data_IF_121034535700
#
_entry.id   IF_121034535700
#
_cell.length_a   1.000
_cell.length_b   1.000
_cell.length_c   1.000
_cell.angle_alpha   90.00
_cell.angle_beta   90.00
_cell.angle_gamma   90.00
#
_symmetry.space_group_name_H-M   'P 1'
#
loop_
_entity.id
_entity.type
_entity.pdbx_description
1 polymer ?
#
# COMPACT_ATOMS: atom_id res chain seq x y z
N UNK A 1 -18.67 5.61 -18.01
CA UNK A 1 -18.10 4.65 -16.30
C UNK A 1 -16.94 5.65 -16.19
N UNK A 2 -16.78 6.79 -15.49
CA UNK A 2 -15.47 7.60 -15.47
C UNK A 2 -14.30 6.58 -14.92
N UNK A 3 -13.21 6.86 -15.50
CA UNK A 3 -12.48 6.31 -15.34
C UNK A 3 -11.35 7.11 -13.85
N UNK A 4 -11.11 6.07 -12.96
CA UNK A 4 -10.20 6.64 -11.75
C UNK A 4 -9.14 6.90 -11.88
N UNK A 5 -8.37 7.44 -11.23
CA UNK A 5 -6.66 8.16 -11.24
C UNK A 5 -6.24 8.16 -10.12
N UNK A 6 -5.12 7.17 -9.73
CA UNK A 6 -4.21 6.91 -8.94
C UNK A 6 -2.83 7.42 -8.90
N UNK A 7 -2.60 8.00 -8.22
CA UNK A 7 -1.06 8.74 -7.88
C UNK A 7 -1.04 9.03 -6.48
N UNK A 8 0.75 8.53 -6.62
CA UNK A 8 1.66 8.36 -5.44
C UNK A 8 2.99 9.34 -5.20
N UNK A 9 2.47 9.89 -3.81
CA UNK A 9 3.30 10.65 -3.19
C UNK A 9 4.22 10.33 -3.55
N UNK A 10 5.32 11.41 -3.93
CA UNK A 10 7.38 11.06 -4.31
C UNK A 10 7.63 9.65 -3.81
N UNK A 11 7.27 10.12 -2.14
CA UNK A 11 8.28 9.48 -1.03
C UNK A 11 7.69 8.04 -0.90
N UNK A 12 6.21 7.58 -1.63
CA UNK A 12 5.66 6.35 -1.50
C UNK A 12 6.19 6.05 -2.80
N UNK A 13 6.15 6.17 -4.02
CA UNK A 13 6.70 5.86 -4.98
C UNK A 13 8.16 5.63 -4.70
N UNK A 14 9.06 6.26 -4.29
CA UNK A 14 10.31 6.04 -4.03
C UNK A 14 10.16 4.38 -3.36
N UNK A 15 9.48 4.48 -2.32
CA UNK A 15 9.22 3.12 -0.92
C UNK A 15 9.52 2.50 -1.80
N UNK A 16 7.84 2.22 -2.93
CA UNK A 16 7.88 1.04 -4.57
C UNK A 16 8.50 0.66 -4.96
N UNK A 17 9.55 1.52 -5.24
CA UNK A 17 10.53 1.15 -6.17
C UNK A 17 11.81 0.49 -5.42
N UNK A 18 11.84 0.95 -4.49
CA UNK A 18 12.97 0.52 -3.41
C UNK A 18 12.72 -0.96 -2.68
N UNK A 19 11.51 -1.51 -2.85
CA UNK A 19 10.55 -2.35 -1.86
C UNK A 19 11.37 -3.54 -2.98
N UNK A 20 11.65 -3.45 -3.91
CA UNK A 20 12.26 -4.92 -4.70
C UNK A 20 14.00 -5.20 -4.07
N UNK A 21 14.61 -3.81 -3.66
CA UNK A 21 15.89 -4.19 -3.47
C UNK A 21 15.90 -4.77 -1.81
N UNK A 22 15.07 -3.99 -1.01
CA UNK A 22 14.71 -4.32 0.42
C UNK A 22 14.01 -5.77 0.36
N UNK A 23 13.61 -6.34 -0.30
CA UNK A 23 13.20 -7.84 -0.45
C UNK A 23 13.70 -8.53 -0.61
N UNK A 24 14.67 -8.10 -1.40
CA UNK A 24 15.85 -9.58 -2.31
C UNK A 24 16.55 -9.08 -0.92
N UNK A 25 17.24 -8.27 -0.86
CA UNK A 25 18.39 -7.91 -0.10
C UNK A 25 18.53 -8.61 0.89
N UNK A 26 17.05 -8.81 2.25
CA UNK A 26 16.39 -9.19 3.53
C UNK A 26 16.21 -10.82 3.25
N UNK A 27 16.51 -10.98 2.11
CA UNK A 27 16.60 -12.56 1.99
C UNK A 27 14.79 -12.99 1.90
N UNK A 28 13.96 -12.37 1.51
CA UNK A 28 12.44 -12.71 1.54
C UNK A 28 12.19 -13.32 -0.02
N UNK A 29 13.28 -12.93 -0.90
CA UNK A 29 13.04 -13.88 -2.28
C UNK A 29 14.66 -14.22 -2.91
N UNK A 30 14.59 -15.42 -3.15
CA UNK A 30 15.50 -16.15 -3.71
C UNK A 30 16.17 -15.53 -5.24
N UNK A 31 15.20 -15.25 -5.96
CA UNK A 31 15.35 -14.61 -7.14
C UNK A 31 14.81 -13.17 -7.09
N UNK A 32 15.53 -12.34 -8.04
CA UNK A 32 15.31 -11.03 -8.19
C UNK A 32 13.83 -10.74 -8.82
N UNK A 33 13.46 -11.78 -9.78
CA UNK A 33 12.14 -11.41 -10.55
C UNK A 33 10.90 -11.77 -9.41
N UNK A 34 11.09 -12.52 -8.26
CA UNK A 34 10.27 -12.56 -7.39
C UNK A 34 9.99 -11.53 -6.57
N UNK A 35 10.64 -10.77 -6.12
CA UNK A 35 10.44 -9.57 -5.72
C UNK A 35 10.24 -8.42 -6.61
N UNK A 36 10.09 -8.59 -7.72
CA UNK A 36 9.95 -7.36 -9.16
C UNK A 36 7.92 -8.18 -9.09
N UNK A 37 7.98 -9.18 -9.35
CA UNK A 37 6.13 -9.93 -9.27
C UNK A 37 5.66 -9.62 -8.36
N UNK A 38 5.88 -9.84 -6.50
CA UNK A 38 5.55 -9.11 -5.29
C UNK A 38 5.39 -7.72 -5.73
N UNK A 39 5.99 -6.65 -5.78
CA UNK A 39 5.65 -5.46 -5.63
C UNK A 39 5.02 -4.94 -7.50
N UNK A 40 4.86 -6.01 -8.18
CA UNK A 40 3.31 -5.76 -9.07
C UNK A 40 2.02 -5.53 -8.93
N UNK A 41 2.48 -7.13 -8.28
CA UNK A 41 0.70 -7.59 -7.54
C UNK A 41 0.43 -6.44 -6.52
N UNK A 42 1.25 -5.91 -5.38
CA UNK A 42 0.59 -4.64 -4.68
C UNK A 42 0.33 -3.62 -5.58
N UNK A 43 1.10 -3.22 -6.38
CA UNK A 43 0.50 -2.26 -7.56
C UNK A 43 -0.66 -1.98 -8.38
N UNK A 44 -1.14 -3.83 -8.63
CA UNK A 44 -2.37 -4.15 -9.32
C UNK A 44 -3.12 -4.22 -8.28
N UNK A 45 -3.09 -4.41 -7.23
CA UNK A 45 -3.91 -4.33 -5.92
C UNK A 45 -4.51 -3.22 -5.77
N UNK A 46 -3.44 -1.85 -5.54
CA UNK A 46 -4.23 -0.66 -5.39
C UNK A 46 -4.41 -0.06 -6.55
N UNK A 47 -4.36 -0.18 -7.81
CA UNK A 47 -4.76 0.25 -8.71
C UNK A 47 -6.32 -0.52 -8.81
N UNK A 48 -6.47 -1.74 -8.96
CA UNK A 48 -7.66 -2.11 -9.25
C UNK A 48 -8.65 -2.03 -7.95
N UNK A 49 -8.00 -1.57 -6.51
CA UNK A 49 -9.31 -1.86 -5.58
C UNK A 49 -9.31 -0.67 -5.07
N UNK A 50 -8.48 0.57 -5.02
CA UNK A 50 -8.39 1.62 -4.34
C UNK A 50 -9.88 2.36 -4.03
N UNK A 51 -10.54 2.55 -5.12
CA UNK A 51 -11.76 2.64 -5.40
C UNK A 51 -13.30 1.83 -4.82
N UNK A 52 -12.95 0.58 -4.86
CA UNK A 52 -13.61 -0.02 -4.49
C UNK A 52 -13.84 -0.94 -3.67
N UNK A 53 -12.94 -0.97 -2.77
CA UNK A 53 -12.44 -1.94 -1.83
C UNK A 53 -12.53 -1.37 -0.63
N UNK A 54 -13.42 -2.04 0.25
CA UNK A 54 -13.91 -0.90 1.49
C UNK A 54 -12.92 -0.67 2.49
N UNK A 55 -12.92 0.81 2.35
CA UNK A 55 -11.97 1.45 3.34
C UNK A 55 -12.35 1.96 4.66
N UNK A 56 -11.28 2.25 5.46
CA UNK A 56 -11.30 2.22 6.70
C UNK A 56 -10.53 4.03 7.22
N UNK A 57 -11.74 4.44 7.93
CA UNK A 57 -10.66 5.71 8.43
C UNK A 57 -9.82 5.30 9.25
N UNK A 58 -8.93 6.40 9.23
CA UNK A 58 -7.50 6.13 9.60
C UNK A 58 -7.58 6.88 11.18
N UNK A 59 -6.87 6.04 12.26
CA UNK A 59 -7.53 6.28 13.44
C UNK A 59 -6.49 7.89 13.38
N UNK A 60 -7.62 8.97 14.06
CA UNK A 60 -6.81 10.28 14.60
C UNK A 60 -5.61 10.77 14.70
N UNK A 61 -5.35 10.06 15.52
CA UNK A 61 -3.49 10.40 15.64
C UNK A 61 -2.86 9.83 14.24
N UNK A 62 -2.87 9.12 13.60
CA UNK A 62 -2.37 8.75 12.28
C UNK A 62 -3.03 9.06 11.26
N UNK A 63 -3.81 10.41 11.05
CA UNK A 63 -4.37 10.77 10.17
C UNK A 63 -3.44 11.34 9.06
N UNK A 64 -2.37 11.85 9.47
CA UNK A 64 -1.29 12.45 8.93
C UNK A 64 -0.84 12.01 7.40
N UNK A 65 -0.99 10.24 8.04
CA UNK A 65 -0.42 9.26 6.92
C UNK A 65 -1.03 9.68 5.84
N UNK A 66 -2.88 9.75 5.51
CA UNK A 66 -4.16 9.29 5.09
C UNK A 66 -5.17 9.48 6.00
N UNK A 67 -6.55 9.91 5.08
CA UNK A 67 -7.18 10.18 6.24
C UNK A 67 -8.32 8.30 6.32
N UNK A 68 -7.97 7.83 4.89
CA UNK A 68 -8.52 6.55 4.75
C UNK A 68 -6.97 5.51 4.62
N UNK A 69 -7.88 4.23 4.81
CA UNK A 69 -6.74 3.32 3.97
C UNK A 69 -7.30 2.14 3.69
N UNK A 70 -6.79 1.13 3.00
CA UNK A 70 -7.31 -0.15 2.10
C UNK A 70 -6.45 -0.95 2.80
N UNK A 71 -6.75 -2.46 3.02
CA UNK A 71 -5.56 -3.42 3.12
C UNK A 71 -5.43 -4.40 2.16
N UNK A 72 -4.24 -5.22 1.66
CA UNK A 72 -3.89 -5.96 0.80
C UNK A 72 -3.14 -7.39 1.93
N UNK A 73 -3.50 -8.18 1.96
CA UNK A 73 -3.27 -9.66 2.48
C UNK A 73 -2.49 -10.42 0.82
N UNK A 74 -0.96 -10.11 1.24
CA UNK A 74 -0.22 -10.67 0.27
C UNK A 74 0.24 -12.15 0.28
N UNK A 75 0.16 -12.68 1.99
CA UNK A 75 0.05 -13.89 2.25
C UNK A 75 -0.25 -14.22 3.54
N UNK A 76 0.25 -15.15 3.99
CA UNK A 76 -0.58 -15.64 5.66
C UNK A 76 0.59 -14.80 6.61
N UNK A 77 1.34 -14.25 6.17
CA UNK A 77 2.44 -13.58 6.99
C UNK A 77 2.17 -11.60 7.63
N UNK A 78 1.74 -11.38 5.87
CA UNK A 78 1.76 -10.08 5.56
C UNK A 78 1.00 -9.46 5.20
N UNK A 79 0.18 -7.82 5.82
CA UNK A 79 -0.65 -7.67 5.18
C UNK A 79 -0.02 -5.96 5.22
N UNK A 80 0.02 -5.66 3.71
CA UNK A 80 -0.39 -3.99 3.50
C UNK A 80 -1.32 -3.36 4.25
N UNK A 81 -0.50 -2.26 4.67
CA UNK A 81 -1.98 -0.87 4.37
C UNK A 81 -1.53 0.18 3.80
N UNK A 82 -2.53 0.68 2.95
CA UNK A 82 -2.47 1.77 1.65
C UNK A 82 -3.28 2.42 2.45
N UNK A 83 -2.54 3.85 2.95
CA UNK A 83 -3.26 5.15 3.24
C UNK A 83 -3.42 6.21 1.98
N UNK A 84 -4.03 6.75 1.87
CA UNK A 84 -5.26 7.66 0.76
C UNK A 84 -5.85 8.76 0.80
N UNK A 85 -5.91 10.00 0.36
CA UNK A 85 -6.76 11.05 0.28
C UNK A 85 -7.34 10.62 -1.25
N UNK A 86 -8.79 11.03 -0.61
CA UNK A 86 -9.69 11.25 -2.44
C UNK A 86 -10.35 12.50 -2.49
N UNK A 87 -10.27 12.91 -3.33
CA UNK A 87 -11.51 13.72 -4.24
C UNK A 87 -11.60 13.26 -5.66
N UNK A 88 -13.78 12.84 -5.44
CA UNK A 88 -13.85 12.28 -7.02
C UNK A 88 -13.49 11.04 -7.47
N UNK A 89 -12.91 10.82 -8.41
CA UNK A 89 -11.96 9.75 -9.55
C UNK A 89 -10.34 9.65 -9.21
N UNK A 90 -10.40 10.91 -8.54
CA UNK A 90 -8.88 10.68 -7.94
C UNK A 90 -8.23 10.41 -6.83
N UNK A 91 -7.14 9.22 -6.93
CA UNK A 91 -6.80 8.82 -5.80
C UNK A 91 -5.14 9.23 -5.39
N UNK A 92 -4.79 9.96 -4.68
CA UNK A 92 -3.81 9.90 -4.13
C UNK A 92 -3.08 9.26 -2.62
N UNK A 93 -2.57 7.70 -3.00
CA UNK A 93 -1.81 7.42 -2.02
C UNK A 93 -0.78 7.87 -1.45
N UNK A 94 -0.67 8.48 0.05
CA UNK A 94 0.05 8.72 1.09
C UNK A 94 1.06 8.32 1.60
N UNK A 95 0.68 7.02 1.89
CA UNK A 95 1.56 6.44 2.65
C UNK A 95 1.57 4.89 2.95
N UNK A 96 2.60 3.76 2.82
CA UNK A 96 2.03 2.24 2.77
C UNK A 96 2.98 1.97 3.82
N UNK A 97 2.01 1.12 4.52
CA UNK A 97 2.99 0.10 5.28
C UNK A 97 2.58 -1.16 5.78
N UNK A 98 3.14 -1.76 6.75
CA UNK A 98 2.58 -3.30 6.77
C UNK A 98 2.84 -3.56 8.71
N UNK A 99 2.05 -4.91 8.47
CA UNK A 99 1.87 -5.44 10.13
C UNK A 99 2.91 -5.47 10.73
N UNK A 100 4.09 -5.29 10.01
CA UNK A 100 5.47 -6.05 11.05
C UNK A 100 6.17 -4.21 11.49
N UNK A 101 5.42 -3.14 11.06
CA UNK A 101 5.68 -2.11 11.81
C UNK A 101 5.21 -1.72 13.08
N UNK A 102 5.43 -0.47 14.08
CA UNK A 102 4.95 -0.26 15.43
C UNK A 102 3.00 0.52 14.72
N UNK A 103 3.11 0.87 13.55
CA UNK A 103 1.51 1.33 13.28
C UNK A 103 0.67 0.57 13.31
N UNK A 104 0.79 -0.59 12.99
CA UNK A 104 0.44 -1.46 12.43
C UNK A 104 -0.89 -2.29 13.95
N UNK A 105 -0.67 -2.00 15.10
CA UNK A 105 -1.35 -2.68 16.03
C UNK A 105 -2.33 -1.66 16.35
N UNK A 106 -2.65 -0.61 15.67
CA UNK A 106 -3.54 0.66 15.64
C UNK A 106 -4.89 0.14 14.42
N UNK A 107 -4.30 -0.63 13.14
CA UNK A 107 -5.13 -0.75 12.36
C UNK A 107 -5.66 -1.89 12.17
N UNK A 108 -7.30 -2.08 11.61
CA UNK A 108 -7.67 -3.42 11.56
C UNK A 108 -7.65 -3.84 10.21
N UNK A 109 -7.22 -5.12 9.67
CA UNK A 109 -7.40 -5.26 8.29
C UNK A 109 -8.89 -5.77 8.32
#
# INVERSE_FOLDING_TARGET
>A
MEKIKVFYKSDVEFFINELIYILYKEDYFIYLENAIDYKDKLIDFIEQNIATFPSKLTPLFLNHLGSKYIFYKSNSRTTWYIFFENQENQYLVTYISNNHTEIAKFLNP
#
